data_IF_715031773358
#
_entry.id   IF_715031773358
#
_cell.length_a   1.000
_cell.length_b   1.000
_cell.length_c   1.000
_cell.angle_alpha   90.00
_cell.angle_beta   90.00
_cell.angle_gamma   90.00
#
_symmetry.space_group_name_H-M   'P 1'
#
loop_
_entity.id
_entity.type
_entity.pdbx_description
1 polymer ?
#
# COMPACT_ATOMS: atom_id res chain seq x y z
N UNK A 1 -3.28 -20.22 -3.91
CA UNK A 1 -3.71 -18.16 -3.90
C UNK A 1 -4.67 -17.88 -3.38
N UNK A 2 -4.81 -16.91 -2.70
CA UNK A 2 -5.73 -16.13 -1.82
C UNK A 2 -6.29 -15.54 -3.09
N UNK A 3 -7.58 -15.35 -2.95
CA UNK A 3 -8.24 -13.87 -3.88
C UNK A 3 -9.35 -13.22 -2.69
N UNK A 4 -9.35 -13.12 -2.02
CA UNK A 4 -10.47 -12.45 -0.83
C UNK A 4 -9.99 -10.86 -0.75
N UNK A 5 -9.30 -10.29 -0.80
CA UNK A 5 -8.33 -9.19 -1.10
C UNK A 5 -8.69 -8.09 -2.52
N UNK A 6 -8.04 -9.55 -3.42
CA UNK A 6 -8.51 -9.25 -5.02
C UNK A 6 -9.75 -9.13 -4.99
N UNK A 7 -11.15 -9.92 -4.53
CA UNK A 7 -12.16 -9.93 -4.71
C UNK A 7 -12.59 -8.67 -4.00
N UNK A 8 -12.63 -8.17 -3.07
CA UNK A 8 -12.78 -7.48 -2.40
C UNK A 8 -12.45 -5.82 -2.71
N UNK A 9 -11.03 -5.54 -3.44
CA UNK A 9 -10.96 -4.40 -4.04
C UNK A 9 -11.46 -4.50 -5.41
N UNK A 10 -11.67 -5.80 -6.20
CA UNK A 10 -12.74 -5.24 -7.21
C UNK A 10 -14.46 -5.24 -6.70
N UNK A 11 -14.62 -5.96 -5.66
CA UNK A 11 -16.09 -5.13 -5.25
C UNK A 11 -16.43 -3.77 -4.81
N UNK A 12 -15.12 -3.19 -4.47
CA UNK A 12 -14.77 -1.51 -4.15
C UNK A 12 -15.07 -0.54 -5.43
N UNK A 13 -15.10 -1.48 -6.68
CA UNK A 13 -14.92 -0.55 -8.17
C UNK A 13 -13.36 -0.58 -8.10
N UNK A 14 -12.55 -1.19 -7.71
CA UNK A 14 -11.10 -0.78 -7.76
C UNK A 14 -10.59 -2.23 -9.18
N UNK A 15 -9.60 -1.82 -9.77
CA UNK A 15 -8.68 -2.81 -10.77
C UNK A 15 -7.84 -3.85 -9.57
N UNK A 16 -7.60 -4.86 -9.12
CA UNK A 16 -6.94 -5.36 -8.59
C UNK A 16 -5.90 -6.43 -9.25
N UNK A 17 -4.61 -5.45 -9.55
CA UNK A 17 -3.36 -5.50 -10.40
C UNK A 17 -2.82 -7.08 -10.15
N UNK A 18 -3.03 -7.76 -11.20
CA UNK A 18 -2.32 -9.04 -10.50
C UNK A 18 -0.58 -8.97 -10.72
N UNK A 19 -0.03 -9.75 -9.24
CA UNK A 19 1.77 -9.43 -8.78
C UNK A 19 1.89 -10.46 -8.57
N UNK A 20 3.12 -10.59 -8.56
CA UNK A 20 4.20 -11.85 -8.23
C UNK A 20 3.83 -11.76 -6.62
N UNK A 21 4.92 -11.14 -5.93
CA UNK A 21 4.71 -10.58 -4.70
C UNK A 21 3.48 -10.47 -3.40
N UNK A 22 2.18 -10.69 -4.12
CA UNK A 22 0.78 -10.93 -3.29
C UNK A 22 0.70 -11.19 -2.59
N UNK A 23 1.83 -12.63 -1.89
CA UNK A 23 1.45 -13.00 -0.82
C UNK A 23 2.92 -12.86 0.28
N UNK A 24 3.63 -12.02 -0.40
CA UNK A 24 4.81 -11.84 0.39
C UNK A 24 5.04 -10.82 1.64
N UNK A 25 5.49 -11.14 2.62
CA UNK A 25 5.92 -10.37 3.61
C UNK A 25 6.26 -9.27 3.81
N UNK A 26 5.32 -8.08 4.50
CA UNK A 26 6.05 -6.28 4.21
C UNK A 26 7.41 -6.51 5.46
N UNK A 27 7.69 -7.37 6.08
CA UNK A 27 8.80 -7.70 6.84
C UNK A 27 8.32 -6.53 7.92
N UNK A 28 7.74 -6.10 8.74
CA UNK A 28 7.22 -5.52 9.75
C UNK A 28 7.33 -6.38 10.70
N UNK A 29 7.68 -6.86 11.40
CA UNK A 29 7.63 -8.38 12.35
C UNK A 29 9.08 -8.11 12.93
N UNK A 30 10.02 -8.25 11.87
CA UNK A 30 11.88 -7.70 11.81
C UNK A 30 11.98 -6.82 11.38
N UNK A 31 11.59 -5.81 11.26
CA UNK A 31 11.74 -4.21 10.97
C UNK A 31 13.17 -3.86 11.94
N UNK A 32 12.81 -4.02 12.89
CA UNK A 32 13.73 -3.74 13.95
C UNK A 32 15.02 -4.66 14.56
N UNK A 33 15.09 -6.15 13.95
CA UNK A 33 15.75 -7.26 14.26
C UNK A 33 16.71 -6.90 13.11
N UNK A 34 15.86 -7.06 12.06
CA UNK A 34 17.02 -7.07 10.86
C UNK A 34 16.27 -5.71 9.60
N UNK A 35 16.52 -4.65 9.76
CA UNK A 35 15.82 -3.60 8.91
C UNK A 35 16.46 -3.88 7.56
N UNK A 36 17.73 -3.91 7.07
CA UNK A 36 18.47 -4.24 5.86
C UNK A 36 17.37 -4.80 4.74
N UNK A 37 17.26 -6.40 5.82
CA UNK A 37 15.94 -7.38 5.12
C UNK A 37 14.69 -6.71 5.17
N UNK A 38 14.33 -6.03 6.41
CA UNK A 38 12.41 -4.81 6.11
C UNK A 38 12.61 -4.61 4.72
N UNK A 39 13.69 -3.56 4.41
CA UNK A 39 13.62 -2.71 3.65
C UNK A 39 14.17 -3.47 2.32
N UNK A 40 14.88 -4.38 1.84
CA UNK A 40 14.55 -5.35 0.89
C UNK A 40 13.63 -5.77 -0.18
N UNK A 41 12.74 -6.45 1.26
CA UNK A 41 11.14 -7.11 0.94
C UNK A 41 10.46 -6.18 0.60
N UNK A 42 10.51 -4.46 1.20
CA UNK A 42 9.41 -3.84 0.83
C UNK A 42 9.90 -3.03 -0.91
N UNK A 43 11.44 -2.93 -1.09
CA UNK A 43 12.03 -3.04 -2.20
C UNK A 43 11.19 -3.45 -3.24
N UNK A 44 11.39 -4.91 -3.22
CA UNK A 44 11.09 -5.63 -3.79
C UNK A 44 9.43 -5.16 -4.40
N UNK A 45 8.71 -5.59 -3.37
CA UNK A 45 7.50 -5.02 -3.54
C UNK A 45 6.92 -3.93 -4.19
N UNK A 46 7.81 -2.64 -3.76
CA UNK A 46 7.44 -1.49 -4.39
C UNK A 46 8.20 -1.51 -6.39
N UNK A 47 8.90 -2.24 -6.24
CA UNK A 47 9.34 -2.00 -7.81
C UNK A 47 8.43 -2.64 -8.56
N UNK A 48 8.04 -4.53 -8.04
CA UNK A 48 6.58 -4.89 -8.64
C UNK A 48 5.80 -4.26 -9.12
N UNK A 49 5.05 -3.55 -8.20
CA UNK A 49 4.04 -2.18 -8.19
C UNK A 49 3.95 -1.36 -8.90
N UNK A 50 5.29 -0.55 -8.84
CA UNK A 50 5.63 0.78 -9.90
C UNK A 50 5.68 -0.11 -11.57
N UNK A 51 6.29 -0.83 -11.63
CA UNK A 51 6.00 -1.61 -12.97
C UNK A 51 4.54 -1.70 -13.57
N UNK A 52 3.75 -2.28 -12.71
CA UNK A 52 2.05 -2.53 -13.15
C UNK A 52 1.73 -1.14 -13.09
N UNK A 53 1.87 0.04 -12.52
CA UNK A 53 1.63 1.26 -12.89
C UNK A 53 0.38 1.43 -12.06
N UNK A 54 0.51 0.53 -10.41
CA UNK A 54 -0.56 0.74 -9.73
C UNK A 54 -0.87 2.45 -8.93
N UNK A 55 -2.33 2.61 -8.68
CA UNK A 55 -2.53 4.28 -8.17
C UNK A 55 -2.48 4.06 -6.51
N UNK A 56 -2.62 2.98 -6.36
CA UNK A 56 -2.47 2.71 -4.57
C UNK A 56 -2.09 1.03 -4.46
N UNK A 57 -1.36 1.06 -2.64
CA UNK A 57 -1.83 -0.47 -2.57
C UNK A 57 -2.58 -0.27 -1.22
N UNK A 58 -3.44 -1.47 -1.38
CA UNK A 58 -4.50 -1.59 -0.40
C UNK A 58 -3.93 -2.69 0.48
N UNK A 59 -3.87 -2.59 1.29
CA UNK A 59 -3.44 -4.11 2.83
C UNK A 59 -4.34 -4.33 3.66
N UNK A 60 -4.31 -5.36 3.94
CA UNK A 60 -5.47 -5.91 5.38
C UNK A 60 -4.83 -5.70 6.48
N UNK A 61 -3.54 -5.19 6.75
CA UNK A 61 -2.91 -5.44 7.86
C UNK A 61 -2.46 -4.36 8.44
N UNK A 62 -2.58 -3.68 9.51
CA UNK A 62 -2.40 -1.92 9.73
C UNK A 62 -0.78 -1.90 9.76
N UNK A 63 -0.11 -3.19 10.35
CA UNK A 63 1.34 -2.98 10.29
C UNK A 63 1.87 -3.27 8.93
N UNK A 64 1.23 -3.61 8.23
CA UNK A 64 1.88 -3.69 6.61
C UNK A 64 1.59 -2.09 5.77
N UNK A 65 0.26 -1.43 6.47
CA UNK A 65 0.38 -0.63 5.69
C UNK A 65 1.33 0.63 6.48
N UNK A 66 1.76 0.75 7.41
CA UNK A 66 2.45 1.44 8.00
C UNK A 66 4.27 1.10 7.99
N UNK A 67 4.20 0.15 7.71
CA UNK A 67 5.69 -0.25 7.45
C UNK A 67 6.09 -0.22 5.93
N UNK A 68 4.82 -0.63 4.63
CA UNK A 68 5.16 0.22 3.60
C UNK A 68 5.46 1.19 3.27
N UNK A 69 4.30 1.78 3.65
CA UNK A 69 4.56 3.79 3.22
C UNK A 69 5.61 4.60 3.81
N UNK A 70 5.96 4.07 5.10
CA UNK A 70 6.94 5.39 6.22
C UNK A 70 8.21 4.86 5.88
N UNK A 71 8.57 3.43 4.81
CA UNK A 71 9.91 3.17 4.81
C UNK A 71 10.14 4.03 3.25
N UNK A 72 9.23 4.17 2.40
CA UNK A 72 9.60 4.34 1.18
C UNK A 72 10.73 5.46 0.96
N UNK A 73 10.44 6.87 1.86
CA UNK A 73 11.79 7.88 1.73
C UNK A 73 13.27 7.15 2.40
N UNK A 74 13.17 6.06 2.98
CA UNK A 74 14.71 5.56 3.24
C UNK A 74 14.91 4.56 2.48
N UNK A 75 13.80 3.75 1.43
CA UNK A 75 14.29 2.88 0.07
C UNK A 75 15.05 3.97 -0.20
N UNK A 76 13.80 5.17 -0.81
CA UNK A 76 14.56 5.82 -2.04
C UNK A 76 16.33 6.27 -1.60
N UNK A 77 16.26 7.08 -0.44
CA UNK A 77 17.42 7.24 -0.14
C UNK A 77 18.63 6.09 -0.49
N UNK A 78 18.13 4.96 0.38
CA UNK A 78 19.40 3.95 0.36
C UNK A 78 19.50 2.65 -0.97
N UNK A 79 18.90 3.11 -1.86
CA UNK A 79 18.81 2.60 -3.29
C UNK A 79 18.60 3.04 -4.12
N UNK A 80 19.05 4.40 -4.26
CA UNK A 80 18.61 5.42 -5.49
C UNK A 80 17.70 5.33 -6.14
N UNK A 81 16.19 4.89 -5.42
CA UNK A 81 14.93 4.93 -6.07
C UNK A 81 13.81 6.22 -6.06
N UNK A 82 12.44 6.06 -6.42
CA UNK A 82 11.97 7.14 -5.94
C UNK A 82 10.66 6.75 -5.86
N UNK A 83 10.20 5.94 -5.44
CA UNK A 83 8.81 5.48 -4.74
C UNK A 83 8.26 6.43 -4.31
N UNK A 84 7.03 6.62 -4.59
CA UNK A 84 5.67 7.56 -4.00
C UNK A 84 4.24 6.95 -4.39
N UNK A 85 4.41 5.68 -3.26
CA UNK A 85 3.02 4.92 -3.42
C UNK A 85 2.27 4.89 -2.76
N UNK A 86 1.24 5.94 -2.56
CA UNK A 86 0.62 5.71 -1.44
C UNK A 86 -0.42 3.90 -0.85
N UNK A 87 -0.02 4.24 0.19
CA UNK A 87 -0.93 2.60 0.96
C UNK A 87 -2.04 3.20 1.60
N UNK A 88 -3.32 2.43 1.80
CA UNK A 88 -4.08 2.29 2.18
C UNK A 88 -4.76 1.47 2.80
N UNK A 89 -5.23 1.24 4.02
CA UNK A 89 -5.58 -0.05 4.70
C UNK A 89 -7.49 -0.28 4.04
N UNK A 90 -7.42 -1.33 3.74
CA UNK A 90 -8.50 -1.75 2.73
C UNK A 90 -10.03 -1.18 3.46
N UNK A 91 -10.47 -0.84 4.59
CA UNK A 91 -11.56 -0.18 5.01
C UNK A 91 -11.62 0.76 4.75
N UNK A 92 -9.99 1.82 4.21
CA UNK A 92 -10.55 3.63 3.31
C UNK A 92 -10.74 2.77 2.23
N UNK A 93 -10.29 2.08 1.23
CA UNK A 93 -10.64 2.06 -0.45
C UNK A 93 -12.58 1.97 0.11
N UNK A 94 -12.88 0.90 1.08
CA UNK A 94 -14.41 0.54 1.41
C UNK A 94 -15.31 2.34 1.36
N UNK A 95 -14.87 2.80 2.01
CA UNK A 95 -15.28 3.76 2.59
C UNK A 95 -15.58 4.49 1.70
N UNK A 96 -14.35 4.88 0.53
CA UNK A 96 -14.50 5.88 -0.83
C UNK A 96 -15.41 5.32 -2.00
N UNK A 97 -15.22 4.22 -1.67
CA UNK A 97 -15.97 2.94 -2.25
C UNK A 97 -17.79 3.16 -2.23
N UNK A 98 -18.48 3.71 -1.30
CA UNK A 98 -19.53 3.77 -0.81
C UNK A 98 -19.89 4.87 -0.33
N UNK A 99 -19.28 5.88 -1.29
CA UNK A 99 -19.65 7.57 -1.21
C UNK A 99 -19.21 8.24 0.18
N UNK A 100 -18.37 8.14 1.23
CA UNK A 100 -18.32 8.41 2.57
C UNK A 100 -17.26 9.42 2.46
N UNK A 101 -17.03 10.42 2.94
CA UNK A 101 -15.73 11.59 2.48
C UNK A 101 -14.84 11.04 2.59
N UNK A 102 -13.83 11.28 2.09
CA UNK A 102 -12.36 10.43 1.98
C UNK A 102 -11.80 11.16 3.46
N UNK A 103 -11.87 12.19 3.97
CA UNK A 103 -11.01 12.97 4.45
C UNK A 103 -11.71 12.79 5.91
N UNK A 104 -13.07 13.08 6.14
CA UNK A 104 -13.81 12.78 7.53
C UNK A 104 -14.03 11.61 7.92
N UNK A 105 -14.36 10.62 6.85
CA UNK A 105 -14.76 9.24 7.06
C UNK A 105 -13.79 8.24 6.32
N UNK A 106 -13.24 8.31 5.61
CA UNK A 106 -12.86 7.73 5.50
C UNK A 106 -10.96 7.94 6.18
N UNK A 107 -10.73 8.93 6.36
CA UNK A 107 -9.11 9.41 6.86
C UNK A 107 -8.13 9.14 6.31
N UNK A 108 -8.37 9.84 4.79
CA UNK A 108 -6.99 9.55 3.97
C UNK A 108 -5.72 10.73 4.24
N UNK A 109 -6.51 11.95 4.48
CA UNK A 109 -5.36 12.54 5.33
C UNK A 109 -4.30 12.80 6.04
N UNK A 110 -4.44 11.58 6.83
CA UNK A 110 -3.64 10.86 8.04
C UNK A 110 -2.54 9.84 7.21
N UNK A 111 -2.91 9.49 6.31
CA UNK A 111 -1.75 8.45 5.58
C UNK A 111 -0.32 9.33 4.95
N UNK A 112 0.79 9.05 5.21
CA UNK A 112 2.09 10.09 5.15
C UNK A 112 1.90 9.79 3.54
N UNK A 113 2.24 9.02 2.38
CA UNK A 113 1.86 9.45 1.14
C UNK A 113 0.12 9.63 0.80
N UNK A 114 -0.40 10.83 0.45
CA UNK A 114 -1.39 11.22 0.26
C UNK A 114 -2.23 10.58 -1.28
N UNK A 115 -3.35 9.66 -1.01
CA UNK A 115 -3.52 9.53 -2.60
C UNK A 115 -4.34 10.18 -3.30
N UNK A 116 -4.30 11.82 -4.64
CA UNK A 116 -4.94 12.58 -4.61
C UNK A 116 -5.96 12.06 -5.48
N UNK A 117 -5.95 10.64 -6.03
CA UNK A 117 -7.07 10.13 -6.77
C UNK A 117 -8.27 9.71 -5.76
N UNK A 118 -8.05 9.19 -4.46
CA UNK A 118 -8.71 8.43 -3.61
C UNK A 118 -9.28 9.67 -2.97
N UNK A 119 -8.35 11.17 -3.04
CA UNK A 119 -8.96 12.01 -1.84
C UNK A 119 -9.77 13.26 -3.45
N UNK A 120 -10.16 12.82 -4.47
CA UNK A 120 -11.14 13.60 -5.15
C UNK A 120 -12.02 12.85 -5.46
N UNK A 121 -12.42 11.09 -4.96
CA UNK A 121 -13.62 10.95 -5.42
C UNK A 121 -14.40 11.37 -4.41
#
# INVERSE_FOLDING_TARGET
>A
DPTFLDDFTTACGAEALPFKLRTHCCGGSVSVMSPDKGLHLIKELLEEVQKLGADVISTPCPLCQTNVEMYQPEINSRFGTSFNIPVVFYSQLMAVAFGLDPVKDAGLNQNIIKSDKLLSM
#
